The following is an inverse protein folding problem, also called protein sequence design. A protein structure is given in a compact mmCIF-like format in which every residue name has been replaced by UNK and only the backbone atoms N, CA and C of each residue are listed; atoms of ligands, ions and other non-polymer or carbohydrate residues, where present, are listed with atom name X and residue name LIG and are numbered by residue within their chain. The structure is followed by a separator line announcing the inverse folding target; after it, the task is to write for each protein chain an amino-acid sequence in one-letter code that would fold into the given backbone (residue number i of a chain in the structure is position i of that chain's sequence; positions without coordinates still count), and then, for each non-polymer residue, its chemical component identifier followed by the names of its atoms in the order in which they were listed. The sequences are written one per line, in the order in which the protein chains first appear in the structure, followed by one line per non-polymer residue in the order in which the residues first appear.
data_IF_961023006398
#
_entry.id   IF_961023006398
#
_cell.length_a   1.000
_cell.length_b   1.000
_cell.length_c   1.000
_cell.angle_alpha   90.00
_cell.angle_beta   90.00
_cell.angle_gamma   90.00
#
_symmetry.space_group_name_H-M   'P 1'
#
loop_
_entity.id
_entity.type
_entity.pdbx_description
1 polymer ?
#
# COMPACT_ATOMS: atom_id res chain seq x y z
N UNK A 1 -21.20 0.84 6.52
CA UNK A 1 -20.76 -0.26 5.66
C UNK A 1 -21.55 -0.21 4.87
N UNK A 2 -23.05 -0.17 5.22
CA UNK A 2 -24.60 -0.35 4.07
C UNK A 2 -24.70 0.63 3.40
N UNK A 3 -24.36 1.69 4.01
CA UNK A 3 -24.63 3.12 3.27
C UNK A 3 -23.66 3.27 2.01
N UNK A 4 -22.08 3.09 2.43
CA UNK A 4 -21.15 2.89 1.71
C UNK A 4 -21.05 2.21 0.89
N UNK A 5 -21.49 0.93 0.74
CA UNK A 5 -21.83 -0.50 0.18
C UNK A 5 -22.66 -0.35 -1.14
N UNK A 6 -23.66 0.95 -0.87
CA UNK A 6 -24.45 1.32 -1.87
C UNK A 6 -23.79 2.87 -2.60
N UNK A 7 -22.98 3.38 -2.66
CA UNK A 7 -22.29 4.21 -3.25
C UNK A 7 -21.31 3.65 -4.31
N UNK A 8 -20.29 2.30 -3.45
CA UNK A 8 -19.67 1.68 -3.94
C UNK A 8 -20.42 1.29 -5.96
N UNK A 9 -21.48 0.43 -5.31
CA UNK A 9 -22.32 -0.12 -5.96
C UNK A 9 -22.34 1.17 -7.39
N UNK A 10 -22.99 2.03 -7.01
CA UNK A 10 -23.32 3.59 -7.93
C UNK A 10 -22.28 3.63 -8.46
N UNK A 11 -21.23 3.64 -8.09
CA UNK A 11 -19.68 4.23 -8.81
C UNK A 11 -19.46 3.21 -9.45
N UNK A 12 -19.59 1.87 -9.04
CA UNK A 12 -19.24 0.82 -10.55
C UNK A 12 -20.22 0.96 -11.66
N UNK A 13 -21.44 0.81 -11.31
CA UNK A 13 -22.70 1.23 -11.99
C UNK A 13 -22.01 2.50 -13.57
N UNK A 14 -21.45 3.14 -12.79
CA UNK A 14 -21.40 4.54 -13.74
C UNK A 14 -19.74 4.19 -14.75
N UNK A 15 -19.19 2.92 -14.57
CA UNK A 15 -18.02 2.54 -15.19
C UNK A 15 -16.92 2.62 -14.59
N UNK A 16 -16.83 3.10 -13.48
CA UNK A 16 -15.27 2.37 -12.56
C UNK A 16 -15.00 1.44 -12.49
N UNK A 17 -13.67 1.05 -13.01
CA UNK A 17 -12.51 0.07 -12.91
C UNK A 17 -11.69 -0.10 -12.62
N UNK A 18 -11.60 0.74 -11.37
CA UNK A 18 -10.04 1.06 -10.72
C UNK A 18 -11.06 1.63 -8.92
N UNK A 19 -10.99 0.93 -8.09
CA UNK A 19 -11.55 1.48 -6.61
C UNK A 19 -10.57 1.70 -5.62
N UNK A 20 -10.23 2.72 -5.35
CA UNK A 20 -9.58 3.12 -4.29
C UNK A 20 -10.36 3.30 -2.58
N UNK A 21 -9.82 2.46 -1.96
CA UNK A 21 -10.58 2.58 -0.56
C UNK A 21 -9.43 2.94 0.35
N UNK A 22 -9.48 3.62 1.34
CA UNK A 22 -9.13 4.13 1.76
C UNK A 22 -9.67 4.00 4.11
N UNK A 23 -8.63 3.11 4.24
CA UNK A 23 -8.95 2.57 5.78
C UNK A 23 -8.39 3.26 6.78
N UNK A 24 -7.83 4.49 6.23
CA UNK A 24 -6.74 4.97 7.46
C UNK A 24 -7.37 5.23 8.77
N UNK A 25 -8.51 5.79 8.91
CA UNK A 25 -9.60 5.45 10.31
C UNK A 25 -9.63 4.47 10.88
N UNK A 26 -9.48 3.41 10.62
CA UNK A 26 -9.59 1.84 11.10
C UNK A 26 -8.27 0.95 11.14
N UNK A 27 -7.35 1.91 10.67
CA UNK A 27 -5.62 1.35 11.11
C UNK A 27 -5.11 0.92 12.31
N UNK A 28 -4.66 -0.03 11.96
CA UNK A 28 -3.90 -0.28 13.82
C UNK A 28 -2.93 1.20 14.41
N UNK A 29 -2.44 1.85 13.44
CA UNK A 29 -1.85 3.28 13.96
C UNK A 29 -2.99 4.04 14.47
N UNK A 30 -3.95 4.16 14.38
CA UNK A 30 -5.20 4.75 15.31
C UNK A 30 -5.62 4.08 16.19
N UNK A 31 -4.96 3.20 16.44
CA UNK A 31 -5.60 2.78 18.67
C UNK A 31 -6.44 1.16 18.08
N UNK A 32 -6.47 0.77 16.95
CA UNK A 32 -7.75 -0.68 17.03
C UNK A 32 -6.42 -1.80 16.92
N UNK A 33 -6.79 -2.47 17.64
CA UNK A 33 -6.12 -4.23 18.27
C UNK A 33 -6.29 -4.96 17.13
N UNK A 34 -5.37 -5.99 16.66
CA UNK A 34 -5.76 -6.86 15.67
C UNK A 34 -6.52 -7.60 15.62
N UNK A 35 -7.23 -7.65 16.92
CA UNK A 35 -8.32 -8.90 17.61
C UNK A 35 -9.61 -8.41 16.83
N UNK A 36 -9.57 -6.68 17.47
CA UNK A 36 -10.64 -6.17 16.85
C UNK A 36 -10.92 -5.97 15.92
N UNK A 37 -9.71 -5.27 14.97
CA UNK A 37 -9.51 -5.57 13.45
C UNK A 37 -9.99 -6.57 12.10
N UNK A 38 -10.01 -7.97 13.05
CA UNK A 38 -10.58 -8.88 12.39
C UNK A 38 -11.76 -9.17 12.70
N UNK A 39 -12.37 -8.92 14.25
CA UNK A 39 -13.60 -8.93 13.62
C UNK A 39 -14.62 -8.24 13.55
N UNK A 40 -14.11 -6.82 13.25
CA UNK A 40 -15.40 -5.24 12.65
C UNK A 40 -14.57 -5.51 11.31
N UNK A 41 -13.37 -5.51 10.56
CA UNK A 41 -13.01 -5.08 9.63
C UNK A 41 -12.98 -6.00 8.18
N UNK A 42 -12.49 -7.26 8.47
CA UNK A 42 -12.01 -8.35 7.57
C UNK A 42 -12.95 -8.32 6.69
N UNK A 43 -13.93 -8.79 7.31
CA UNK A 43 -15.31 -9.47 6.30
C UNK A 43 -16.03 -8.13 5.47
N UNK A 44 -16.07 -7.09 6.09
CA UNK A 44 -16.28 -6.34 5.11
C UNK A 44 -15.72 -5.49 4.14
N UNK A 45 -14.06 -5.69 4.38
CA UNK A 45 -13.16 -5.25 3.26
C UNK A 45 -13.35 -6.72 1.91
N UNK A 46 -13.53 -8.13 2.63
CA UNK A 46 -13.54 -9.15 1.97
C UNK A 46 -15.11 -8.65 0.87
N UNK A 47 -16.08 -8.12 1.37
CA UNK A 47 -17.48 -8.10 1.06
C UNK A 47 -17.45 -6.77 -0.01
N UNK A 48 -16.79 -6.03 -0.01
CA UNK A 48 -16.43 -4.65 -0.98
C UNK A 48 -15.41 -5.13 -1.86
N UNK A 49 -14.20 -6.15 -2.18
CA UNK A 49 -13.40 -6.97 -2.58
C UNK A 49 -14.74 -7.62 -3.76
N UNK A 50 -15.34 -8.89 -3.18
CA UNK A 50 -16.16 -9.25 -4.03
C UNK A 50 -17.00 -8.56 -4.72
N UNK A 51 -17.45 -7.58 -4.31
CA UNK A 51 -18.65 -6.51 -5.13
C UNK A 51 -17.74 -5.85 -5.96
N UNK A 52 -16.64 -5.20 -6.19
CA UNK A 52 -16.09 -4.77 -6.72
C UNK A 52 -15.13 -5.65 -8.12
N UNK A 53 -15.09 -6.81 -7.87
CA UNK A 53 -15.21 -8.07 -8.71
C UNK A 53 -16.51 -8.40 -9.47
N UNK A 54 -17.42 -8.49 -8.87
CA UNK A 54 -18.48 -8.23 -9.14
C UNK A 54 -19.00 -7.70 -10.85
N UNK A 55 -18.33 -6.81 -11.12
CA UNK A 55 -18.02 -5.41 -12.22
C UNK A 55 -17.02 -5.72 -13.22
N UNK A 56 -16.07 -6.66 -12.83
CA UNK A 56 -15.17 -6.65 -13.50
C UNK A 56 -13.57 -5.71 -13.19
N UNK A 57 -13.75 -5.05 -12.19
CA UNK A 57 -12.83 -3.78 -11.82
C UNK A 57 -11.68 -4.40 -9.98
N UNK A 58 -11.11 -3.64 -10.30
CA UNK A 58 -9.68 -3.65 -9.30
C UNK A 58 -10.10 -3.28 -8.22
N UNK A 59 -9.61 -3.93 -7.33
CA UNK A 59 -9.67 -3.06 -5.47
C UNK A 59 -8.36 -2.72 -4.87
N UNK A 60 -8.13 -1.64 -4.95
CA UNK A 60 -6.95 -1.25 -4.48
C UNK A 60 -7.30 -0.62 -2.47
N UNK A 61 -6.42 -1.17 -2.12
CA UNK A 61 -6.56 -1.03 -0.34
C UNK A 61 -5.57 0.20 -0.01
N UNK A 62 -5.73 1.07 0.80
CA UNK A 62 -4.82 1.78 1.29
C UNK A 62 -4.94 1.84 3.14
N UNK A 63 -4.28 1.61 3.35
CA UNK A 63 -3.84 1.51 4.80
C UNK A 63 -2.09 2.24 5.29
N UNK A 64 -2.18 2.96 5.94
CA UNK A 64 -0.84 3.42 6.63
C UNK A 64 -0.11 3.04 7.75
N UNK A 65 1.08 2.80 8.08
CA UNK A 65 1.58 2.68 9.26
C UNK A 65 1.71 1.39 9.34
N UNK A 66 1.29 0.47 10.39
CA UNK A 66 1.17 -0.63 11.04
C UNK A 66 0.23 -1.52 10.44
N UNK A 67 0.50 -2.58 9.75
CA UNK A 67 -0.54 -3.44 8.88
C UNK A 67 0.42 -5.12 9.15
N UNK A 68 1.67 -5.47 9.30
CA UNK A 68 2.49 -6.82 9.30
C UNK A 68 1.68 -7.51 10.27
N UNK A 69 0.81 -7.07 11.73
CA UNK A 69 -0.05 -8.01 12.53
C UNK A 69 -1.50 -8.46 11.29
N UNK A 70 -1.55 -7.82 10.93
CA UNK A 70 -2.68 -7.94 9.89
C UNK A 70 -2.37 -8.87 8.17
N UNK A 71 -1.09 -8.75 7.99
CA UNK A 71 -0.81 -8.95 6.63
C UNK A 71 -1.52 -10.16 5.98
N UNK A 72 -1.39 -11.33 6.91
CA UNK A 72 -2.06 -12.67 6.23
C UNK A 72 -3.41 -12.15 5.84
N UNK A 73 -4.38 -11.83 6.94
CA UNK A 73 -5.84 -11.76 6.69
C UNK A 73 -5.71 -10.96 5.71
N UNK A 74 -5.12 -9.53 5.68
CA UNK A 74 -5.47 -8.42 4.27
C UNK A 74 -4.98 -9.40 2.94
N UNK A 75 -4.17 -10.06 3.15
CA UNK A 75 -3.80 -11.70 1.56
C UNK A 75 -5.05 -12.35 1.44
N UNK A 76 -5.63 -12.66 2.64
CA UNK A 76 -7.01 -13.45 2.00
C UNK A 76 -7.95 -12.62 1.92
N UNK A 77 -7.83 -11.45 1.67
CA UNK A 77 -9.00 -10.40 1.48
C UNK A 77 -9.60 -10.88 -0.21
N UNK A 78 -8.53 -11.12 -0.77
CA UNK A 78 -8.60 -11.19 -2.21
C UNK A 78 -8.37 -9.81 -2.97
N UNK A 79 -8.03 -8.80 -2.06
CA UNK A 79 -7.47 -7.20 -3.10
C UNK A 79 -7.00 -7.68 -3.83
N UNK A 80 -6.30 -6.37 -5.01
CA UNK A 80 -5.77 -6.76 -6.01
C UNK A 80 -4.34 -5.55 -5.59
N UNK A 81 -4.70 -4.72 -5.33
CA UNK A 81 -3.55 -3.82 -4.88
C UNK A 81 -3.85 -3.49 -3.50
N UNK A 82 -2.43 -3.48 -2.58
CA UNK A 82 -2.48 -2.71 -1.21
C UNK A 82 -1.01 -1.61 -1.42
N UNK A 83 -0.95 -0.20 -1.22
CA UNK A 83 -0.62 0.74 -0.72
C UNK A 83 -0.45 1.35 -0.25
N UNK A 84 0.94 2.51 0.47
CA UNK A 84 1.25 2.99 1.38
C UNK A 84 2.10 2.07 3.07
N UNK A 85 2.75 1.11 1.93
CA UNK A 85 3.42 0.21 2.60
C UNK A 85 4.30 0.93 3.54
N UNK A 86 4.62 1.34 4.82
CA UNK A 86 5.74 2.16 5.94
C UNK A 86 6.67 1.07 6.20
N UNK A 87 7.63 1.58 5.92
CA UNK A 87 8.85 1.14 6.63
C UNK A 87 8.89 1.80 8.21
N UNK A 88 9.69 0.72 9.38
CA UNK A 88 10.61 1.42 10.10
C UNK A 88 11.28 2.57 10.39
N UNK A 89 11.17 3.13 10.77
CA UNK A 89 10.07 3.62 12.21
C UNK A 89 9.13 3.97 12.05
N UNK A 90 8.61 4.33 11.22
CA UNK A 90 7.23 5.44 10.51
C UNK A 90 6.05 4.20 10.64
N UNK A 91 6.20 3.11 10.02
CA UNK A 91 5.42 2.19 10.47
C UNK A 91 5.78 0.86 10.93
N UNK A 92 5.60 -0.94 10.71
CA UNK A 92 6.12 -1.61 10.65
C UNK A 92 6.48 -2.61 9.74
N UNK A 93 6.43 -1.92 8.24
CA UNK A 93 6.40 -2.94 7.24
C UNK A 93 7.77 -3.43 6.88
N UNK A 94 7.83 -4.99 7.28
CA UNK A 94 8.97 -5.75 6.75
C UNK A 94 9.11 -5.88 5.40
N UNK A 95 9.38 -5.66 4.17
CA UNK A 95 9.79 -5.87 2.95
C UNK A 95 10.00 -7.39 2.58
N UNK A 96 10.82 -7.99 2.89
CA UNK A 96 11.00 -9.64 2.84
C UNK A 96 9.70 -10.16 2.99
N UNK A 97 9.16 -10.04 4.19
CA UNK A 97 8.26 -10.71 5.16
C UNK A 97 6.76 -10.80 4.56
N UNK A 98 6.62 -8.97 4.07
CA UNK A 98 5.55 -8.77 3.34
C UNK A 98 5.56 -9.43 1.81
N UNK A 99 6.43 -9.30 1.30
CA UNK A 99 6.76 -10.16 0.06
C UNK A 99 6.62 -11.52 -0.33
N UNK A 100 6.64 -12.06 0.37
CA UNK A 100 6.69 -13.64 0.76
C UNK A 100 4.77 -13.84 1.08
N UNK A 101 4.33 -12.78 1.74
CA UNK A 101 3.04 -13.26 1.86
C UNK A 101 1.83 -12.76 1.12
N UNK A 102 2.44 -11.98 0.12
CA UNK A 102 1.62 -10.92 -0.72
C UNK A 102 1.66 -11.57 -2.32
N UNK A 103 3.02 -12.31 -2.64
CA UNK A 103 3.84 -12.90 -3.72
C UNK A 103 2.51 -13.72 -4.60
N UNK A 104 1.85 -13.02 -5.55
CA UNK A 104 1.28 -13.97 -6.64
C UNK A 104 -0.70 -13.88 -5.90
N UNK A 105 -0.67 -12.71 -5.21
CA UNK A 105 -1.99 -12.75 -4.59
C UNK A 105 -2.43 -11.18 -4.82
N UNK A 106 -1.61 -10.12 -4.33
CA UNK A 106 -1.74 -8.34 -4.44
C UNK A 106 -0.44 -8.18 -4.49
N UNK A 107 -0.54 -6.84 -5.44
CA UNK A 107 0.42 -5.74 -5.94
C UNK A 107 0.46 -4.95 -4.68
N UNK A 108 1.88 -4.63 -4.54
CA UNK A 108 2.35 -3.89 -3.15
C UNK A 108 2.56 -2.65 -3.78
N UNK A 109 2.33 -1.69 -3.04
CA UNK A 109 3.20 -0.22 -3.14
C UNK A 109 3.14 0.88 -2.28
N UNK A 110 4.68 1.37 -2.75
CA UNK A 110 4.88 2.38 -1.60
C UNK A 110 6.68 1.99 -1.49
N UNK A 111 6.39 2.06 0.01
CA UNK A 111 7.88 1.33 1.15
C UNK A 111 8.86 3.07 1.27
N UNK A 112 9.04 3.84 0.45
CA UNK A 112 10.02 4.51 0.41
C UNK A 112 9.36 5.82 1.48
N UNK A 113 10.03 5.79 2.90
CA UNK A 113 9.60 6.66 3.73
C UNK A 113 9.37 8.44 3.50
N UNK A 114 8.33 8.67 3.50
CA UNK A 114 7.78 10.12 2.85
C UNK A 114 8.16 10.95 3.91
N UNK A 115 8.89 10.76 5.34
CA UNK A 115 9.25 11.39 6.14
C UNK A 115 11.07 11.55 5.73
N UNK A 116 12.01 10.32 5.34
CA UNK A 116 12.80 10.40 4.96
C UNK A 116 13.30 11.39 4.01
N UNK A 117 12.50 10.76 3.30
CA UNK A 117 11.85 12.23 1.83
C UNK A 117 12.49 13.82 2.10
N UNK A 118 11.59 13.77 3.56
CA UNK A 118 11.61 15.62 4.05
C UNK A 118 12.80 15.62 4.44
N UNK A 119 13.38 14.43 5.28
CA UNK A 119 14.17 14.74 6.90
C UNK A 119 15.62 14.44 6.15
N UNK A 120 15.64 13.29 5.39
CA UNK A 120 16.85 12.40 5.42
C UNK A 120 17.82 13.65 4.19
N UNK A 121 19.29 12.16 3.80
CA UNK A 121 19.77 12.69 2.86
C UNK A 121 19.50 12.34 1.98
N UNK A 122 19.88 12.35 0.27
CA UNK A 122 19.79 11.65 -0.43
C UNK A 122 20.72 10.72 -1.18
N UNK A 123 21.40 10.03 -0.41
CA UNK A 123 21.83 8.87 -0.10
C UNK A 123 21.15 7.61 0.52
N UNK A 124 20.20 8.15 1.49
CA UNK A 124 19.42 7.70 2.14
C UNK A 124 18.20 7.59 1.56
N UNK A 125 17.73 8.02 0.52
CA UNK A 125 16.76 7.97 0.28
C UNK A 125 17.33 7.00 -1.30
N UNK A 126 18.34 7.20 -1.77
CA UNK A 126 18.87 6.35 -2.77
C UNK A 126 18.59 4.55 -2.64
N UNK A 127 19.56 4.55 -1.44
CA UNK A 127 20.04 3.15 -1.04
C UNK A 127 18.38 2.58 -0.74
N UNK A 128 17.53 3.21 -0.04
CA UNK A 128 16.18 2.71 0.32
C UNK A 128 15.30 2.87 -1.11
N UNK A 129 15.33 3.33 -1.61
CA UNK A 129 14.74 3.29 -3.16
C UNK A 129 15.20 2.31 -4.12
N UNK A 130 16.55 1.53 -3.97
CA UNK A 130 17.41 0.59 -4.57
C UNK A 130 16.84 -0.54 -3.59
N UNK A 131 16.32 -0.47 -2.39
CA UNK A 131 16.42 -1.50 -1.62
C UNK A 131 15.04 -2.11 -1.93
N UNK A 132 13.99 -1.22 -1.51
CA UNK A 132 12.70 -1.17 -2.32
C UNK A 132 12.67 -2.12 -3.83
N UNK A 133 12.98 -1.53 -4.90
CA UNK A 133 13.07 -2.41 -6.27
C UNK A 133 13.89 -3.34 -6.15
N UNK A 134 14.71 -4.01 -5.66
CA UNK A 134 15.39 -5.13 -5.46
C UNK A 134 14.93 -6.11 -5.13
N UNK A 135 14.27 -5.73 -3.47
CA UNK A 135 13.11 -6.85 -2.89
C UNK A 135 11.75 -6.74 -3.06
N UNK A 136 11.47 -6.06 -3.55
CA UNK A 136 9.72 -6.30 -3.68
C UNK A 136 9.37 -5.73 -4.78
N UNK A 137 10.33 -5.62 -5.56
CA UNK A 137 10.55 -5.62 -7.30
C UNK A 137 10.66 -7.05 -7.75
N UNK A 138 11.08 -7.81 -7.41
CA UNK A 138 11.71 -9.23 -7.54
C UNK A 138 10.03 -10.24 -7.85
N UNK A 139 10.97 -10.37 -9.19
CA UNK A 139 8.86 -11.58 -10.04
C UNK A 139 8.31 -10.81 -9.87
N UNK A 140 8.15 -9.28 -10.04
CA UNK A 140 6.91 -8.19 -10.26
C UNK A 140 6.23 -8.30 -9.02
N UNK A 141 4.84 -7.89 -9.38
CA UNK A 141 3.92 -7.38 -8.25
C UNK A 141 4.32 -6.26 -7.66
N UNK A 142 4.94 -4.96 -7.90
CA UNK A 142 5.41 -4.15 -7.11
C UNK A 142 5.19 -2.82 -8.24
N UNK A 143 4.60 -1.75 -7.72
CA UNK A 143 5.06 -0.52 -7.67
C UNK A 143 5.37 0.62 -6.49
N UNK A 144 6.94 0.96 -7.37
CA UNK A 144 7.17 1.93 -6.08
C UNK A 144 6.62 3.28 -5.80
N UNK A 145 6.62 3.65 -5.25
CA UNK A 145 5.95 4.53 -4.26
C UNK A 145 6.83 5.28 -3.05
N UNK A 146 6.25 5.89 -2.29
CA UNK A 146 6.16 6.60 -1.20
C UNK A 146 5.59 5.91 -0.03
N UNK A 147 5.68 5.81 1.12
CA UNK A 147 4.97 5.36 2.19
C UNK A 147 3.91 5.94 2.53
N UNK A 148 3.63 7.40 2.13
CA UNK A 148 2.62 8.11 1.92
C UNK A 148 2.66 9.55 1.04
N UNK A 149 2.03 11.00 1.00
CA UNK A 149 2.53 11.91 0.51
C UNK A 149 3.70 12.43 0.58
N UNK A 150 3.97 13.24 -0.32
CA UNK A 150 5.55 13.84 -0.57
C UNK A 150 4.88 14.99 0.21
N UNK A 151 5.60 15.80 1.33
CA UNK A 151 5.29 16.49 1.76
C UNK A 151 5.39 17.88 1.79
N UNK A 152 5.09 19.13 1.67
CA UNK A 152 5.74 20.58 1.55
C UNK A 152 6.93 20.90 2.52
N UNK A 153 7.50 21.05 2.02
CA UNK A 153 8.79 21.18 1.69
C UNK A 153 10.19 20.38 1.91
N UNK A 154 9.18 19.44 1.47
CA UNK A 154 10.86 17.82 0.80
C UNK A 154 11.61 18.93 -0.20
N UNK A 155 13.13 18.74 0.45
CA UNK A 155 13.52 19.06 -0.95
C UNK A 155 14.15 18.62 -2.30
N UNK A 156 14.14 19.80 -3.17
CA UNK A 156 14.22 19.26 -4.59
C UNK A 156 15.46 17.91 -4.60
N UNK A 157 16.19 18.18 -4.36
CA UNK A 157 17.19 17.10 -4.45
C UNK A 157 16.72 15.66 -4.05
N UNK A 158 16.03 15.77 -2.89
CA UNK A 158 15.69 14.74 -2.36
C UNK A 158 14.43 13.85 -3.21
N UNK A 159 13.48 14.42 -3.67
CA UNK A 159 12.52 14.08 -4.36
C UNK A 159 12.38 13.78 -5.57
N UNK A 160 14.14 14.38 -6.53
CA UNK A 160 14.22 13.85 -7.75
C UNK A 160 15.56 12.98 -7.32
N UNK A 161 16.41 12.61 -6.41
CA UNK A 161 17.28 11.21 -6.50
C UNK A 161 15.82 9.84 -6.08
N UNK A 162 14.93 10.29 -5.27
CA UNK A 162 14.19 9.21 -5.21
C UNK A 162 13.27 8.96 -6.78
N UNK A 163 13.10 9.79 -7.74
CA UNK A 163 12.97 9.30 -9.23
C UNK A 163 13.87 9.21 -10.04
N UNK A 164 15.30 9.60 -9.63
CA UNK A 164 16.48 8.77 -10.52
C UNK A 164 16.57 7.50 -10.38
N UNK A 165 16.90 7.48 -9.16
CA UNK A 165 16.76 5.97 -8.31
C UNK A 165 15.55 4.84 -9.07
N UNK A 166 14.59 5.27 -8.87
CA UNK A 166 13.53 4.52 -9.17
C UNK A 166 13.52 4.08 -10.73
N UNK A 167 14.06 4.98 -11.93
CA UNK A 167 14.29 4.37 -12.81
C UNK A 167 15.87 3.93 -13.44
N UNK A 168 16.11 4.24 -12.00
CA UNK A 168 17.73 2.89 -12.23
C UNK A 168 17.30 1.65 -11.80
N UNK A 169 16.76 1.00 -11.04
CA UNK A 169 16.40 -0.21 -10.46
C UNK A 169 15.24 -0.38 -10.77
N UNK A 170 13.82 0.43 -11.14
CA UNK A 170 12.76 0.20 -11.28
C UNK A 170 12.58 -0.57 -12.52
N UNK A 171 13.68 -0.91 -13.39
CA UNK A 171 13.31 -2.20 -15.00
C UNK A 171 13.16 -3.55 -14.32
N UNK A 172 12.37 -3.77 -14.69
CA UNK A 172 11.72 -4.91 -15.11
C UNK A 172 12.75 -5.96 -15.96
N UNK A 173 13.07 -6.80 -15.71
CA UNK A 173 14.27 -7.34 -16.40
C UNK A 173 13.77 -8.97 -16.95
#
# INVERSE_FOLDING_TARGET
HRYYKKMLRHTLEQGADFIFEAWFNASLSTGWSPAMYRELFIDRIKEDVELVHSYDAYFHFYDDGRIMPLAEDLADTGMDMITTLTPPPSGDVDAVRIKEIMHGKTVLSGYVDCIKIRYGTPEEIYDQTRFACEVLGKDGGFILGTSDSIRDGSPYENVKTFFDAGLEFGKYV
#
